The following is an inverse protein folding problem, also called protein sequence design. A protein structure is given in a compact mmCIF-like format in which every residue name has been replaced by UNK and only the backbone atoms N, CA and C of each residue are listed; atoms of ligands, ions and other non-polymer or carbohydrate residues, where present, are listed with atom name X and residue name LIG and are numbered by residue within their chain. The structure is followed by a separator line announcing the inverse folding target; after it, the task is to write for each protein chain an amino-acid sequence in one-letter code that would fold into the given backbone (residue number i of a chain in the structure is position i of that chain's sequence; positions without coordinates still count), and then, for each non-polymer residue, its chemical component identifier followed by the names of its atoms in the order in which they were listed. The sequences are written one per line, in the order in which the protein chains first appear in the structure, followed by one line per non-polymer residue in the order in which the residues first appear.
data_IF_196826322225
#
_entry.id   IF_196826322225
#
_cell.length_a   1.000
_cell.length_b   1.000
_cell.length_c   1.000
_cell.angle_alpha   90.00
_cell.angle_beta   90.00
_cell.angle_gamma   90.00
#
_symmetry.space_group_name_H-M   'P 1'
#
loop_
_entity.id
_entity.type
_entity.pdbx_description
1 polymer ?
#
# COMPACT_ATOMS: atom_id res chain seq x y z
N UNK A 1 -30.38 42.09 11.37
CA UNK A 1 -28.84 41.82 9.89
C UNK A 1 -28.36 40.90 10.96
N UNK A 2 -28.31 39.90 10.15
CA UNK A 2 -26.93 38.86 10.39
C UNK A 2 -26.03 38.67 9.40
N UNK A 3 -24.83 39.13 9.59
CA UNK A 3 -23.32 39.62 8.78
C UNK A 3 -22.77 37.63 8.88
N UNK A 4 -23.33 37.15 7.31
CA UNK A 4 -22.62 36.02 6.67
C UNK A 4 -21.25 36.69 6.69
N UNK A 5 -20.49 35.91 7.33
CA UNK A 5 -18.94 35.40 7.56
C UNK A 5 -18.70 34.34 6.14
N UNK A 6 -18.76 35.45 5.01
CA UNK A 6 -17.63 34.96 4.04
C UNK A 6 -16.51 34.33 3.73
N UNK A 7 -16.19 33.17 4.05
CA UNK A 7 -15.02 32.43 3.87
C UNK A 7 -13.93 32.77 3.28
N UNK A 8 -12.76 33.63 2.90
CA UNK A 8 -11.85 33.91 2.08
C UNK A 8 -11.65 32.86 0.79
N UNK A 9 -11.68 33.35 -0.58
CA UNK A 9 -11.64 32.66 -1.54
C UNK A 9 -10.16 31.95 -1.45
N UNK A 10 -9.97 30.21 -1.86
CA UNK A 10 -8.72 30.05 -1.93
C UNK A 10 -8.19 30.62 -3.01
N UNK A 11 -6.81 30.90 -2.57
CA UNK A 11 -5.74 31.19 -3.68
C UNK A 11 -5.44 30.57 -4.61
N UNK A 12 -5.85 30.90 -5.76
CA UNK A 12 -5.24 30.04 -6.99
C UNK A 12 -3.65 30.33 -7.23
N UNK A 13 -3.08 28.36 -6.55
CA UNK A 13 -1.81 28.04 -6.27
C UNK A 13 -1.07 27.90 -7.69
N UNK A 14 -0.71 29.07 -8.50
CA UNK A 14 0.63 29.26 -9.54
C UNK A 14 1.45 28.56 -9.45
N UNK A 15 1.75 27.18 -9.83
CA UNK A 15 2.65 26.17 -9.59
C UNK A 15 4.20 27.17 -9.63
N UNK A 16 4.76 27.02 -7.91
CA UNK A 16 6.03 27.13 -7.52
C UNK A 16 6.98 26.54 -7.99
N UNK A 17 7.17 26.26 -9.13
CA UNK A 17 8.61 25.63 -9.72
C UNK A 17 9.01 23.93 -8.39
N UNK A 18 8.36 22.96 -8.99
CA UNK A 18 8.47 21.76 -7.79
C UNK A 18 10.20 21.16 -7.75
N UNK A 19 10.47 21.14 -6.94
CA UNK A 19 12.02 20.25 -6.85
C UNK A 19 11.75 18.72 -6.89
N UNK A 20 12.46 18.41 -8.48
CA UNK A 20 12.57 16.99 -8.55
C UNK A 20 12.92 15.94 -7.58
N UNK A 21 12.24 14.98 -7.85
CA UNK A 21 12.29 13.45 -6.63
C UNK A 21 13.03 12.62 -7.78
N UNK A 22 13.97 12.82 -8.16
CA UNK A 22 14.98 12.36 -9.13
C UNK A 22 14.92 10.72 -8.88
N UNK A 23 14.56 9.72 -9.83
CA UNK A 23 15.26 8.20 -9.75
C UNK A 23 16.13 8.15 -10.68
N UNK A 24 17.36 7.62 -10.16
CA UNK A 24 18.79 7.65 -10.29
C UNK A 24 18.92 6.11 -11.57
N UNK A 25 18.81 7.16 -12.99
CA UNK A 25 19.43 6.79 -13.76
C UNK A 25 20.79 6.20 -14.23
N UNK A 26 21.08 5.03 -14.46
CA UNK A 26 22.33 4.50 -14.69
C UNK A 26 23.62 5.02 -16.13
N UNK A 27 24.59 5.58 -15.75
CA UNK A 27 25.16 5.88 -17.23
C UNK A 27 26.36 5.30 -17.40
N UNK A 28 26.00 4.57 -19.03
CA UNK A 28 27.26 3.87 -19.63
C UNK A 28 28.41 4.37 -19.99
N UNK A 29 29.00 3.53 -20.00
CA UNK A 29 31.01 3.78 -20.10
C UNK A 29 31.86 3.48 -20.93
N UNK A 30 32.28 4.34 -21.25
CA UNK A 30 33.27 4.06 -22.84
C UNK A 30 35.29 4.25 -22.19
N UNK A 31 35.85 3.31 -22.99
CA UNK A 31 36.94 3.27 -22.51
C UNK A 31 37.68 3.31 -24.14
N UNK A 32 39.05 2.93 -24.31
CA UNK A 32 40.12 2.69 -23.59
C UNK A 32 41.29 3.98 -23.98
N UNK A 33 42.53 3.72 -24.15
CA UNK A 33 43.26 2.67 -23.21
C UNK A 33 44.88 3.56 -22.74
N UNK A 34 45.75 2.63 -22.10
CA UNK A 34 47.04 2.37 -21.98
C UNK A 34 47.63 3.11 -21.18
N UNK A 35 48.78 2.92 -20.14
CA UNK A 35 49.98 1.78 -20.75
C UNK A 35 50.03 0.89 -19.16
N UNK A 36 51.38 -0.07 -19.33
CA UNK A 36 51.65 -1.02 -18.13
C UNK A 36 52.42 -0.45 -17.19
N UNK A 37 53.39 -0.56 -16.43
CA UNK A 37 54.25 -1.58 -16.00
C UNK A 37 54.15 -1.32 -14.06
N UNK A 38 54.97 -2.98 -13.69
CA UNK A 38 55.32 -4.05 -13.33
C UNK A 38 55.25 -4.48 -11.91
N UNK A 39 55.33 -6.16 -12.00
CA UNK A 39 56.24 -6.92 -10.54
C UNK A 39 55.28 -7.16 -9.16
N UNK A 40 54.76 -8.10 -9.19
CA UNK A 40 54.38 -9.44 -7.79
C UNK A 40 56.03 -9.33 -7.76
N UNK A 41 56.53 -10.44 -5.67
CA UNK A 41 55.37 -11.42 -5.77
C UNK A 41 55.40 -11.17 -4.08
N UNK A 42 55.21 -12.15 -3.33
CA UNK A 42 53.59 -12.56 -3.07
C UNK A 42 53.33 -13.66 -1.97
N UNK A 43 52.22 -13.74 -1.64
CA UNK A 43 51.78 -14.43 -0.35
C UNK A 43 50.78 -15.36 -0.11
N UNK A 44 50.05 -16.59 0.26
CA UNK A 44 48.98 -16.94 0.03
C UNK A 44 47.45 -16.08 0.57
N UNK A 45 46.22 -16.02 -0.18
CA UNK A 45 45.36 -17.21 -0.26
C UNK A 45 44.34 -16.67 0.90
N UNK A 46 42.73 -17.03 0.58
CA UNK A 46 41.92 -17.48 -0.50
C UNK A 46 40.93 -16.82 -0.88
N UNK A 47 40.43 -16.91 -1.94
CA UNK A 47 39.04 -16.53 -2.55
C UNK A 47 37.92 -17.23 -2.51
N UNK A 48 37.07 -16.55 -2.64
CA UNK A 48 35.15 -17.23 -2.08
C UNK A 48 34.91 -17.98 -3.61
N UNK A 49 33.45 -18.12 -2.62
CA UNK A 49 32.27 -18.13 -3.67
C UNK A 49 31.14 -17.10 -3.19
N UNK A 50 30.59 -16.31 -4.12
CA UNK A 50 29.60 -16.81 -5.19
C UNK A 50 28.46 -16.60 -5.35
N UNK A 51 27.80 -15.74 -5.28
CA UNK A 51 26.34 -15.38 -5.24
C UNK A 51 25.66 -15.96 -6.53
N UNK A 52 24.65 -16.85 -6.24
CA UNK A 52 24.59 -17.15 -7.83
C UNK A 52 23.19 -16.13 -8.36
N UNK A 53 22.84 -16.18 -9.31
CA UNK A 53 21.83 -15.07 -9.95
C UNK A 53 20.92 -15.78 -9.82
N UNK A 54 19.29 -15.03 -9.90
CA UNK A 54 18.18 -15.22 -10.64
C UNK A 54 17.24 -16.19 -11.28
N UNK A 55 16.89 -16.78 -10.41
CA UNK A 55 16.21 -18.29 -10.52
C UNK A 55 14.66 -17.84 -11.32
N UNK A 56 14.84 -18.60 -12.38
CA UNK A 56 13.23 -18.44 -13.75
C UNK A 56 12.14 -19.68 -13.18
N UNK A 57 11.17 -19.44 -12.96
CA UNK A 57 10.04 -20.27 -12.22
C UNK A 57 10.13 -22.08 -12.55
N UNK A 58 10.58 -22.68 -11.87
CA UNK A 58 10.23 -24.32 -12.25
C UNK A 58 11.00 -25.14 -11.31
N UNK A 59 10.45 -25.73 -10.12
CA UNK A 59 10.25 -27.50 -10.18
C UNK A 59 9.72 -27.67 -8.56
N UNK A 60 8.82 -28.28 -8.73
CA UNK A 60 7.90 -28.51 -6.76
C UNK A 60 8.94 -29.21 -6.41
N UNK A 61 9.65 -28.80 -5.48
CA UNK A 61 10.28 -29.42 -4.06
C UNK A 61 9.54 -29.61 -3.30
N UNK A 62 8.49 -30.51 -2.94
CA UNK A 62 7.41 -30.75 -1.71
C UNK A 62 7.75 -30.30 -0.79
N UNK A 63 8.18 -29.16 0.08
CA UNK A 63 8.72 -29.27 1.74
C UNK A 63 7.82 -29.44 1.71
N UNK A 64 7.28 -30.26 2.96
CA UNK A 64 6.58 -30.75 4.16
C UNK A 64 6.23 -29.28 5.47
N UNK A 65 4.81 -28.76 4.89
CA UNK A 65 4.57 -28.25 5.87
C UNK A 65 4.61 -28.14 7.49
N UNK A 66 5.59 -27.15 8.10
CA UNK A 66 5.67 -26.46 8.89
C UNK A 66 4.84 -27.13 9.92
N UNK A 67 4.71 -27.59 11.59
CA UNK A 67 3.18 -28.53 12.44
C UNK A 67 2.06 -27.60 11.94
N UNK A 68 2.08 -26.35 12.81
CA UNK A 68 1.23 -25.07 12.69
C UNK A 68 0.60 -24.48 11.34
N UNK A 69 0.87 -25.01 10.16
CA UNK A 69 0.63 -24.76 8.86
C UNK A 69 -0.45 -25.85 8.75
N UNK A 70 0.49 -27.46 8.99
CA UNK A 70 -1.12 -28.34 8.58
C UNK A 70 -2.15 -28.77 9.80
N UNK A 71 -1.68 -28.45 10.66
CA UNK A 71 -2.43 -28.08 11.97
C UNK A 71 -3.49 -26.69 12.05
N UNK A 72 -3.15 -25.75 11.07
CA UNK A 72 -4.07 -24.19 10.33
C UNK A 72 -4.95 -24.83 9.33
N UNK A 73 -4.53 -25.35 8.03
CA UNK A 73 -5.33 -26.10 6.96
C UNK A 73 -6.37 -26.99 7.45
N UNK A 74 -5.99 -28.48 8.89
CA UNK A 74 -6.86 -28.82 9.03
C UNK A 74 -8.13 -28.46 9.75
N UNK A 75 -7.53 -27.43 10.42
CA UNK A 75 -8.72 -26.61 11.28
C UNK A 75 -9.65 -26.04 10.03
N UNK A 76 -8.74 -24.77 9.01
CA UNK A 76 -9.69 -24.31 7.91
C UNK A 76 -10.49 -25.19 7.11
N UNK A 77 -10.10 -26.51 6.94
CA UNK A 77 -10.55 -28.05 6.02
C UNK A 77 -12.02 -27.98 7.08
N UNK A 78 -12.45 -28.32 7.97
CA UNK A 78 -13.21 -28.61 8.86
C UNK A 78 -13.85 -27.25 9.26
N UNK A 79 -13.33 -26.35 8.81
CA UNK A 79 -14.28 -25.00 9.26
C UNK A 79 -15.00 -24.47 7.70
N UNK A 80 -14.35 -24.79 6.77
CA UNK A 80 -14.90 -24.08 5.68
C UNK A 80 -15.83 -25.45 5.06
N UNK A 81 -15.85 -26.98 5.65
CA UNK A 81 -16.26 -27.94 4.12
C UNK A 81 -15.22 -27.97 3.16
N UNK A 82 -14.07 -27.55 3.02
CA UNK A 82 -13.28 -27.75 1.75
C UNK A 82 -12.43 -28.65 2.05
N UNK A 83 -11.70 -29.57 1.72
CA UNK A 83 -10.65 -30.41 1.34
C UNK A 83 -9.38 -29.95 1.27
N UNK A 84 -8.83 -28.87 2.36
CA UNK A 84 -7.49 -28.11 1.80
C UNK A 84 -6.34 -29.08 1.65
N UNK A 85 -5.20 -29.57 0.87
CA UNK A 85 -4.50 -30.38 0.72
C UNK A 85 -3.15 -29.53 1.66
N UNK A 86 -2.43 -30.34 2.61
CA UNK A 86 -1.73 -29.45 3.44
C UNK A 86 -0.65 -29.28 2.51
N UNK A 87 0.24 -30.52 1.98
CA UNK A 87 1.49 -30.59 1.54
C UNK A 87 1.43 -29.29 0.16
N UNK A 88 0.28 -29.42 -0.21
CA UNK A 88 -0.16 -27.58 -1.15
C UNK A 88 0.37 -26.20 -0.56
N UNK A 89 0.23 -25.90 0.92
CA UNK A 89 0.51 -25.10 2.16
C UNK A 89 2.00 -24.40 1.63
N UNK A 90 1.95 -22.97 1.10
CA UNK A 90 3.17 -22.21 0.92
C UNK A 90 2.65 -20.74 1.97
N UNK A 91 3.55 -20.71 3.14
CA UNK A 91 3.59 -19.55 4.34
C UNK A 91 4.14 -18.00 3.60
N UNK A 92 3.18 -17.49 3.36
CA UNK A 92 3.94 -16.00 3.11
C UNK A 92 3.51 -14.95 4.77
N UNK A 93 5.15 -15.37 5.41
CA UNK A 93 5.47 -14.29 6.11
C UNK A 93 6.08 -13.02 5.95
N UNK A 94 5.94 -12.21 4.76
CA UNK A 94 5.98 -10.71 4.68
C UNK A 94 5.54 -9.64 5.22
N UNK A 95 4.16 -10.48 5.72
CA UNK A 95 2.56 -9.20 6.00
C UNK A 95 3.10 -9.15 7.16
N UNK A 96 2.93 -7.75 7.81
CA UNK A 96 3.32 -6.99 9.18
C UNK A 96 2.40 -7.17 10.30
N UNK A 97 1.36 -7.45 10.00
CA UNK A 97 0.08 -7.48 11.13
C UNK A 97 -0.87 -8.65 10.93
N UNK A 98 -0.16 -9.74 9.46
CA UNK A 98 -1.15 -10.84 9.63
C UNK A 98 0.28 -12.03 9.04
N UNK A 99 0.16 -13.32 9.33
CA UNK A 99 0.29 -14.42 8.65
C UNK A 99 -0.22 -15.22 7.40
N UNK A 100 0.08 -15.14 6.35
CA UNK A 100 -0.31 -15.62 4.98
C UNK A 100 -0.08 -17.20 4.65
N UNK A 101 -0.94 -17.70 4.46
CA UNK A 101 -0.70 -19.53 4.00
C UNK A 101 -1.41 -19.16 2.56
N UNK A 102 -0.91 -19.60 1.24
CA UNK A 102 -1.40 -20.43 -0.04
C UNK A 102 -1.53 -21.69 0.45
N UNK A 103 -2.70 -21.67 -0.07
CA UNK A 103 -3.05 -23.72 -0.28
C UNK A 103 -4.13 -23.61 -1.04
N UNK A 104 -4.25 -25.21 -1.40
CA UNK A 104 -4.82 -25.60 -2.89
C UNK A 104 -5.92 -26.74 -2.10
N UNK A 105 -7.27 -26.73 -2.19
CA UNK A 105 -8.01 -27.76 -2.23
C UNK A 105 -8.18 -29.03 -3.11
N UNK A 106 -8.77 -30.34 -2.33
CA UNK A 106 -8.54 -30.80 -4.13
C UNK A 106 -9.71 -31.18 -5.24
N UNK A 107 -10.27 -30.31 -4.99
CA UNK A 107 -10.85 -29.66 -6.63
C UNK A 107 -10.42 -28.74 -7.46
N UNK A 108 -8.87 -28.49 -6.91
CA UNK A 108 -8.12 -27.38 -7.43
C UNK A 108 -8.43 -26.05 -6.93
N UNK A 109 -9.40 -25.72 -6.51
CA UNK A 109 -9.48 -24.48 -5.88
C UNK A 109 -8.28 -23.67 -4.88
N UNK A 110 -7.50 -22.74 -5.49
CA UNK A 110 -6.94 -21.87 -4.49
C UNK A 110 -7.57 -20.76 -3.23
N UNK A 111 -6.80 -21.28 -2.31
CA UNK A 111 -7.04 -20.31 -0.97
C UNK A 111 -5.71 -19.69 -0.29
N UNK A 112 -6.49 -18.56 0.21
CA UNK A 112 -5.65 -17.80 1.03
C UNK A 112 -6.27 -17.75 2.65
N UNK A 113 -5.75 -18.27 3.32
CA UNK A 113 -5.58 -18.62 4.75
C UNK A 113 -4.89 -17.55 5.68
N UNK A 114 -5.62 -16.62 6.29
CA UNK A 114 -4.66 -15.12 6.88
C UNK A 114 -4.93 -15.30 8.55
N UNK A 115 -3.39 -15.16 9.58
CA UNK A 115 -4.08 -15.26 10.64
C UNK A 115 -3.49 -14.09 11.22
N UNK A 116 -4.03 -13.24 11.60
CA UNK A 116 -3.32 -11.88 12.41
C UNK A 116 -2.40 -12.48 13.38
N UNK A 117 -1.24 -11.78 14.19
CA UNK A 117 0.10 -11.47 14.12
C UNK A 117 -0.11 -11.33 15.61
N UNK A 118 -1.14 -10.70 16.21
CA UNK A 118 -1.58 -9.65 17.17
C UNK A 118 -3.01 -9.48 17.37
N UNK A 119 -3.16 -9.39 18.76
CA UNK A 119 -4.96 -9.12 19.18
C UNK A 119 -5.85 -7.61 18.41
N UNK A 120 -4.45 -6.46 18.28
CA UNK A 120 -5.06 -5.82 17.57
C UNK A 120 -5.18 -5.94 16.28
N UNK A 121 -4.31 -6.57 15.25
CA UNK A 121 -4.81 -7.11 13.84
C UNK A 121 -5.86 -7.87 13.51
N UNK A 122 -6.22 -8.88 14.78
CA UNK A 122 -7.59 -9.30 14.90
C UNK A 122 -9.15 -8.61 15.08
N UNK A 123 -8.99 -7.05 15.98
CA UNK A 123 -10.21 -5.85 15.75
C UNK A 123 -10.23 -5.71 14.17
N UNK A 124 -9.07 -5.18 13.59
CA UNK A 124 -8.92 -4.94 12.10
C UNK A 124 -9.66 -5.52 11.18
N UNK A 125 -9.58 -6.99 11.28
CA UNK A 125 -10.28 -8.12 10.78
C UNK A 125 -11.83 -7.84 10.64
N UNK A 126 -12.35 -7.39 12.22
CA UNK A 126 -13.85 -6.86 12.09
C UNK A 126 -14.31 -5.46 11.42
N UNK A 127 -13.64 -4.78 11.35
CA UNK A 127 -13.35 -3.27 10.10
C UNK A 127 -13.47 -4.21 9.14
N UNK A 128 -12.52 -4.48 8.46
CA UNK A 128 -12.36 -4.94 6.83
C UNK A 128 -13.40 -6.18 6.35
N UNK A 129 -13.74 -7.40 7.30
CA UNK A 129 -14.69 -7.75 6.69
C UNK A 129 -16.31 -7.07 6.77
N UNK A 130 -16.25 -5.91 7.44
CA UNK A 130 -17.86 -5.00 6.87
C UNK A 130 -17.34 -3.78 5.63
N UNK A 131 -16.47 -3.59 5.70
CA UNK A 131 -16.19 -2.80 4.70
C UNK A 131 -16.36 -3.61 3.09
N UNK A 132 -15.73 -4.81 3.19
CA UNK A 132 -15.53 -5.82 2.30
C UNK A 132 -16.97 -6.44 1.80
N UNK A 133 -17.48 -6.77 2.94
CA UNK A 133 -19.46 -7.23 2.59
C UNK A 133 -19.94 -5.68 1.96
N UNK A 134 -19.83 -4.33 2.70
CA UNK A 134 -20.21 -3.11 1.82
C UNK A 134 -20.02 -2.80 0.14
N UNK A 135 -18.68 -3.58 0.08
CA UNK A 135 -18.10 -3.24 -1.87
C UNK A 135 -18.52 -4.13 -2.52
N UNK A 136 -18.10 -5.54 -1.81
CA UNK A 136 -18.63 -6.25 -2.98
C UNK A 136 -19.84 -6.63 -3.61
N UNK A 137 -19.79 -6.72 -4.98
CA UNK A 137 -20.84 -6.70 -5.97
C UNK A 137 -20.98 -5.08 -6.25
N UNK A 138 -20.40 -4.03 -5.61
CA UNK A 138 -20.58 -2.53 -6.60
C UNK A 138 -19.28 -2.34 -7.04
N UNK A 139 -17.74 -2.77 -6.74
CA UNK A 139 -17.23 -2.42 -7.00
C UNK A 139 -16.52 -3.50 -8.49
N UNK A 140 -15.92 -3.11 -9.61
CA UNK A 140 -15.99 -3.42 -10.96
C UNK A 140 -15.02 -4.43 -10.85
N UNK A 141 -14.12 -5.13 -9.90
CA UNK A 141 -13.66 -6.36 -10.23
C UNK A 141 -13.20 -6.66 -8.81
N UNK A 142 -12.71 -8.40 -8.94
CA UNK A 142 -12.93 -9.04 -7.41
C UNK A 142 -12.05 -8.42 -5.98
N UNK A 143 -12.94 -8.65 -4.88
CA UNK A 143 -12.29 -8.68 -3.59
C UNK A 143 -12.66 -9.57 -2.74
N UNK A 144 -11.67 -9.69 -1.71
CA UNK A 144 -11.82 -11.02 -1.10
C UNK A 144 -12.89 -11.36 -0.56
N UNK A 145 -13.67 -12.53 -0.71
CA UNK A 145 -14.86 -12.90 -0.49
C UNK A 145 -14.99 -14.39 0.84
N UNK A 146 -14.72 -13.77 1.96
CA UNK A 146 -14.59 -14.21 3.22
C UNK A 146 -15.09 -15.54 2.87
N UNK A 147 -15.34 -16.61 3.33
CA UNK A 147 -15.99 -17.74 3.66
C UNK A 147 -16.07 -18.60 4.82
N UNK A 148 -14.76 -18.09 5.97
CA UNK A 148 -14.48 -18.80 6.80
C UNK A 148 -13.67 -16.97 7.34
N UNK A 149 -14.17 -16.52 8.68
CA UNK A 149 -14.05 -15.45 9.73
C UNK A 149 -14.40 -15.69 11.10
N UNK A 150 -13.09 -15.59 11.36
CA UNK A 150 -12.98 -15.30 12.88
C UNK A 150 -12.00 -14.52 13.61
N UNK A 151 -12.09 -14.43 14.64
CA UNK A 151 -10.99 -13.31 15.56
C UNK A 151 -9.24 -13.56 15.33
N UNK A 152 -8.97 -15.25 14.95
CA UNK A 152 -8.20 -16.06 14.93
C UNK A 152 -7.38 -16.45 13.28
N UNK A 153 -8.91 -16.24 12.41
CA UNK A 153 -8.51 -16.98 10.93
C UNK A 153 -9.55 -16.35 10.38
N UNK A 154 -9.33 -15.69 8.93
CA UNK A 154 -9.89 -15.54 7.97
C UNK A 154 -9.63 -16.58 7.10
N UNK A 155 -10.22 -16.89 5.91
CA UNK A 155 -9.70 -17.70 4.86
C UNK A 155 -10.69 -17.42 3.29
N UNK A 156 -10.56 -17.44 2.16
CA UNK A 156 -11.29 -17.01 1.30
C UNK A 156 -10.64 -17.50 0.06
N UNK A 157 -11.27 -18.01 -1.12
CA UNK A 157 -10.52 -18.07 -2.70
C UNK A 157 -9.81 -17.29 -2.60
N UNK A 158 -8.93 -17.75 -3.40
CA UNK A 158 -7.25 -16.53 -3.90
C UNK A 158 -7.57 -15.98 -5.28
N UNK A 159 -8.23 -14.94 -5.23
CA UNK A 159 -8.49 -13.74 -6.63
C UNK A 159 -7.90 -14.42 -8.06
N UNK A 160 -7.92 -14.20 -8.88
CA UNK A 160 -7.43 -14.51 -10.13
C UNK A 160 -6.36 -13.38 -10.51
N UNK A 161 -5.15 -13.90 -11.24
CA UNK A 161 -4.35 -12.96 -11.73
C UNK A 161 -2.96 -13.10 -10.80
N UNK A 162 -1.95 -11.80 -10.73
CA UNK A 162 -0.75 -11.62 -10.17
C UNK A 162 -1.09 -10.47 -9.69
N UNK A 163 -0.24 -9.77 -8.64
CA UNK A 163 0.04 -8.23 -8.11
C UNK A 163 0.83 -7.78 -9.57
N UNK A 164 0.37 -6.46 -9.74
CA UNK A 164 0.91 -5.13 -10.57
C UNK A 164 2.74 -4.80 -10.40
N UNK A 165 2.40 -5.08 -9.29
CA UNK A 165 4.11 -5.25 -8.83
C UNK A 165 4.10 -5.78 -6.92
N UNK A 166 6.04 -5.03 -6.78
CA UNK A 166 5.58 -5.73 -5.09
C UNK A 166 6.44 -4.73 -4.42
N UNK A 167 6.39 -4.85 -2.98
CA UNK A 167 7.49 -3.84 -2.53
C UNK A 167 8.81 -4.72 -1.98
N UNK A 168 9.73 -4.05 -2.16
CA UNK A 168 10.90 -4.77 -1.47
C UNK A 168 11.33 -3.74 0.15
N UNK A 169 11.03 -5.41 1.49
CA UNK A 169 10.77 -4.94 2.61
C UNK A 169 11.51 -4.49 3.20
N UNK A 170 12.81 -4.32 2.87
CA UNK A 170 14.12 -3.48 4.31
C UNK A 170 14.02 -1.72 3.86
N UNK A 171 13.53 -1.05 2.07
CA UNK A 171 14.10 -0.40 1.62
C UNK A 171 12.63 0.54 1.34
N UNK A 172 11.65 -0.43 1.45
CA UNK A 172 10.21 0.22 0.88
C UNK A 172 10.72 1.04 -0.17
N UNK A 173 10.39 -0.02 -1.07
CA UNK A 173 10.51 0.19 -2.60
C UNK A 173 9.74 -0.57 -3.29
N UNK A 174 8.67 0.61 -4.16
CA UNK A 174 7.79 -0.54 -5.21
C UNK A 174 8.58 -0.85 -6.10
N UNK A 175 8.66 -1.83 -7.01
CA UNK A 175 9.37 -2.22 -8.33
C UNK A 175 7.88 -2.67 -9.33
N UNK A 176 7.78 -2.32 -10.36
CA UNK A 176 6.68 -2.97 -11.33
C UNK A 176 6.92 -3.51 -12.38
N UNK A 177 5.81 -4.71 -11.90
CA UNK A 177 5.83 -5.53 -12.79
C UNK A 177 4.72 -5.18 -14.44
N UNK A 178 4.35 -4.18 -14.62
CA UNK A 178 4.06 -3.51 -15.30
C UNK A 178 3.93 -1.85 -15.63
N UNK A 179 4.02 -1.60 -16.87
CA UNK A 179 3.87 -0.02 -16.92
C UNK A 179 2.52 0.48 -16.57
N UNK A 180 2.35 1.31 -15.45
CA UNK A 180 0.90 1.65 -15.28
C UNK A 180 0.45 3.00 -16.11
N UNK A 181 1.12 3.56 -17.00
CA UNK A 181 1.08 5.10 -17.56
C UNK A 181 0.99 4.16 -19.26
N UNK A 182 1.51 2.92 -19.50
CA UNK A 182 1.72 2.40 -20.54
C UNK A 182 -0.39 2.13 -21.66
N UNK A 183 -0.64 1.96 -20.54
CA UNK A 183 -2.09 1.36 -20.46
C UNK A 183 -3.26 1.72 -19.61
N UNK A 184 -3.30 3.31 -19.30
CA UNK A 184 -4.06 3.65 -17.92
C UNK A 184 -6.02 3.04 -18.47
N UNK A 185 -6.49 2.87 -19.92
CA UNK A 185 -7.60 2.19 -20.15
C UNK A 185 -8.01 0.87 -19.14
N UNK A 186 -6.85 -0.05 -18.94
CA UNK A 186 -6.67 -1.10 -18.30
C UNK A 186 -6.77 -1.19 -16.54
N UNK A 187 -5.58 0.32 -16.41
CA UNK A 187 -4.86 -0.49 -14.78
C UNK A 187 -5.42 1.07 -14.32
N UNK A 188 -5.13 1.80 -14.37
CA UNK A 188 -5.71 3.34 -13.54
C UNK A 188 -7.25 3.88 -13.95
N UNK A 189 -7.82 4.02 -15.09
CA UNK A 189 -8.94 3.76 -15.07
C UNK A 189 -9.75 3.18 -14.52
N UNK A 190 -9.39 2.04 -14.80
CA UNK A 190 -10.10 0.38 -13.90
C UNK A 190 -10.16 1.01 -12.44
N UNK A 191 -8.81 1.35 -11.87
CA UNK A 191 -8.51 1.24 -10.40
C UNK A 191 -9.00 2.96 -10.10
N UNK A 192 -9.17 4.10 -10.82
CA UNK A 192 -9.79 5.11 -10.10
C UNK A 192 -11.43 4.79 -10.14
N UNK A 193 -12.30 4.30 -11.21
CA UNK A 193 -13.54 3.59 -11.11
C UNK A 193 -13.93 2.50 -9.77
N UNK A 194 -12.80 1.95 -9.28
CA UNK A 194 -13.21 1.14 -8.00
C UNK A 194 -12.87 2.37 -6.99
N UNK A 195 -11.81 2.95 -6.90
CA UNK A 195 -12.06 4.35 -5.41
C UNK A 195 -13.07 5.03 -5.72
N UNK A 196 -13.61 5.20 -6.92
CA UNK A 196 -15.28 6.47 -6.74
C UNK A 196 -16.35 5.37 -6.01
N UNK A 197 -16.23 4.00 -6.47
CA UNK A 197 -17.37 3.23 -5.81
C UNK A 197 -17.02 3.18 -4.40
N UNK A 198 -15.58 2.83 -4.00
CA UNK A 198 -15.53 3.26 -2.60
C UNK A 198 -15.51 4.37 -1.84
N UNK A 199 -15.09 5.50 -2.14
CA UNK A 199 -15.59 6.55 -1.54
C UNK A 199 -16.56 7.50 -2.08
N UNK A 200 -17.99 6.62 -2.35
CA UNK A 200 -19.25 7.41 -2.69
C UNK A 200 -19.97 5.94 -2.09
N UNK A 201 -19.51 4.78 -1.53
CA UNK A 201 -20.08 3.90 -1.25
C UNK A 201 -20.67 4.67 0.65
N UNK A 202 -22.42 4.44 0.49
CA UNK A 202 -23.08 5.47 1.60
C UNK A 202 -22.36 5.32 3.34
N UNK A 203 -21.93 5.98 4.08
CA UNK A 203 -21.56 6.05 5.47
C UNK A 203 -23.53 6.32 5.94
N UNK A 204 -24.02 5.08 6.24
CA UNK A 204 -25.27 5.52 6.54
C UNK A 204 -25.78 4.13 7.27
N UNK A 205 -27.33 3.78 7.69
CA UNK A 205 -27.50 2.64 8.83
C UNK A 205 -28.07 1.57 7.69
N UNK A 206 -27.33 1.50 6.58
CA UNK A 206 -27.93 0.31 6.04
C UNK A 206 -26.61 -0.80 5.75
N UNK A 207 -25.21 -0.58 6.83
CA UNK A 207 -24.62 -1.29 7.18
C UNK A 207 -24.01 -1.05 8.39
N UNK A 208 -23.30 -1.70 9.24
CA UNK A 208 -22.80 -1.42 10.68
C UNK A 208 -20.74 -1.65 10.01
N UNK A 209 -20.34 -0.27 10.28
CA UNK A 209 -18.79 -0.60 10.39
C UNK A 209 -17.77 -0.64 12.01
N UNK A 210 -17.58 -1.56 12.53
CA UNK A 210 -16.94 -1.70 13.71
C UNK A 210 -16.04 -0.87 14.03
N UNK A 211 -15.80 -0.34 15.31
CA UNK A 211 -14.92 0.32 15.74
C UNK A 211 -15.07 1.95 16.07
N UNK A 212 -13.98 2.84 16.35
CA UNK A 212 -14.10 4.08 16.68
C UNK A 212 -13.30 5.25 15.58
N UNK A 213 -14.06 5.52 14.55
CA UNK A 213 -13.66 5.87 13.45
C UNK A 213 -13.41 7.69 13.57
N UNK A 214 -12.92 8.25 13.09
CA UNK A 214 -12.71 9.92 13.08
C UNK A 214 -14.13 10.57 12.74
N UNK A 215 -14.93 11.14 13.21
CA UNK A 215 -15.88 11.61 13.22
C UNK A 215 -15.87 13.21 12.19
N UNK A 216 -14.92 13.84 11.87
CA UNK A 216 -14.89 14.55 10.90
C UNK A 216 -13.48 15.14 10.11
N UNK A 217 -13.40 15.69 9.51
CA UNK A 217 -12.13 15.82 8.57
C UNK A 217 -11.07 16.56 10.13
N UNK A 218 -11.55 17.65 10.81
CA UNK A 218 -10.47 18.29 11.95
C UNK A 218 -9.87 17.29 12.44
N UNK A 219 -11.00 16.08 12.93
CA UNK A 219 -10.46 15.06 13.74
C UNK A 219 -9.36 14.53 12.94
N UNK A 220 -8.89 14.14 11.91
CA UNK A 220 -8.29 13.55 11.11
C UNK A 220 -6.84 14.59 11.13
N UNK A 221 -7.17 15.75 10.78
CA UNK A 221 -6.03 17.25 10.59
C UNK A 221 -5.24 16.82 12.25
N UNK A 222 -6.06 16.98 13.54
CA UNK A 222 -5.37 17.19 14.75
C UNK A 222 -4.93 15.96 15.39
N UNK A 223 -5.50 14.47 14.60
CA UNK A 223 -4.34 13.20 14.75
C UNK A 223 -2.58 13.42 14.05
N UNK A 224 -3.00 14.30 13.39
CA UNK A 224 -1.99 14.20 11.93
C UNK A 224 -1.13 15.56 13.04
N UNK A 225 -1.25 16.51 13.68
CA UNK A 225 -0.56 17.54 13.89
C UNK A 225 -0.03 16.70 15.20
N UNK A 226 -1.39 16.15 16.03
CA UNK A 226 -0.69 15.28 17.58
C UNK A 226 0.90 14.24 17.36
N UNK A 227 0.70 13.75 16.00
CA UNK A 227 1.71 13.24 15.10
C UNK A 227 3.02 14.02 15.12
N UNK A 228 3.22 14.89 14.70
CA UNK A 228 4.18 15.96 14.10
C UNK A 228 4.35 16.15 16.06
N UNK A 229 3.70 17.11 16.46
CA UNK A 229 3.89 17.22 17.80
C UNK A 229 4.91 16.37 18.60
N UNK A 230 4.48 15.07 18.86
CA UNK A 230 5.36 13.93 19.47
C UNK A 230 6.65 13.42 18.57
N UNK A 231 6.89 13.39 17.37
CA UNK A 231 7.78 13.56 16.17
C UNK A 231 8.60 14.25 16.63
N UNK A 232 8.65 15.54 16.72
CA UNK A 232 9.40 16.70 17.23
C UNK A 232 9.64 16.51 18.73
N UNK A 233 9.42 15.87 19.32
CA UNK A 233 10.09 15.52 20.89
C UNK A 233 11.04 14.43 20.99
N UNK A 234 10.67 13.20 19.89
CA UNK A 234 11.12 11.74 20.27
C UNK A 234 12.19 11.82 18.57
N UNK A 235 12.04 12.40 18.21
CA UNK A 235 13.36 12.25 16.30
C UNK A 235 13.64 13.59 16.13
N UNK A 236 14.81 13.43 15.74
CA UNK A 236 15.59 14.85 14.94
C UNK A 236 14.67 14.87 13.58
N UNK A 237 14.37 16.04 13.83
CA UNK A 237 13.60 16.49 12.17
C UNK A 237 13.97 17.34 11.44
N UNK A 238 14.29 17.55 10.38
CA UNK A 238 14.63 18.79 9.20
C UNK A 238 13.66 20.13 9.49
N UNK A 239 13.86 21.26 10.30
CA UNK A 239 13.27 22.61 10.06
C UNK A 239 12.48 22.61 9.30
N UNK A 240 12.98 22.76 7.98
CA UNK A 240 12.52 23.17 7.02
C UNK A 240 10.80 22.02 6.26
N UNK A 241 11.06 20.77 7.40
CA UNK A 241 10.28 19.98 6.63
C UNK A 241 9.17 20.16 7.53
N UNK A 242 9.38 20.22 8.66
CA UNK A 242 8.69 20.89 10.15
C UNK A 242 7.70 22.08 9.75
N UNK A 243 8.05 23.08 9.08
CA UNK A 243 7.58 24.23 8.36
C UNK A 243 6.43 23.85 7.55
N UNK A 244 7.21 22.80 6.93
CA UNK A 244 6.49 22.70 5.21
C UNK A 244 5.15 22.17 6.18
N UNK A 245 5.32 21.27 7.11
CA UNK A 245 3.85 20.29 7.25
C UNK A 245 3.26 21.42 8.37
N UNK A 246 3.77 22.12 8.94
CA UNK A 246 2.92 22.93 9.78
C UNK A 246 2.29 24.04 9.03
N UNK A 247 2.58 24.67 7.95
CA UNK A 247 1.95 25.40 6.84
C UNK A 247 1.23 24.58 6.24
N UNK A 248 1.12 23.02 6.05
CA UNK A 248 -0.24 22.22 5.14
C UNK A 248 -1.44 22.26 6.52
N UNK A 249 -0.82 21.84 7.85
CA UNK A 249 -1.54 21.65 8.90
C UNK A 249 -2.54 22.98 9.13
N UNK A 250 -1.82 24.53 8.74
CA UNK A 250 -2.77 25.89 8.68
C UNK A 250 -3.64 26.05 7.49
N UNK A 251 -3.33 25.38 6.60
CA UNK A 251 -4.07 26.06 5.39
C UNK A 251 -5.22 24.94 4.72
N UNK A 252 -6.48 25.72 5.11
CA UNK A 252 -7.65 25.13 5.14
C UNK A 252 -7.92 24.46 3.79
N UNK A 253 -7.67 25.23 2.76
CA UNK A 253 -8.04 24.61 1.57
C UNK A 253 -7.95 23.37 1.22
N UNK A 254 -6.67 23.04 1.85
CA UNK A 254 -6.29 22.15 1.56
C UNK A 254 -7.01 20.11 2.23
N UNK A 255 -7.57 20.72 3.01
CA UNK A 255 -8.36 19.38 4.02
C UNK A 255 -9.94 19.55 3.52
N UNK A 256 -9.95 18.00 3.27
CA UNK A 256 -11.28 17.84 2.89
C UNK A 256 -12.78 18.14 3.49
N UNK A 257 -13.37 18.58 3.05
CA UNK A 257 -15.19 18.89 3.98
C UNK A 257 -15.60 17.81 4.33
N UNK A 258 -15.83 16.75 4.07
CA UNK A 258 -16.39 15.31 4.42
C UNK A 258 -15.95 14.21 4.33
N UNK A 259 -15.08 13.37 5.41
CA UNK A 259 -14.53 12.03 5.08
C UNK A 259 -15.66 10.67 4.49
N UNK A 260 -14.58 10.16 3.37
CA UNK A 260 -15.37 8.62 3.15
C UNK A 260 -15.05 7.32 3.48
N UNK A 261 -15.70 6.42 3.20
CA UNK A 261 -14.80 5.29 3.03
C UNK A 261 -13.85 5.20 2.47
N UNK A 262 -12.31 4.60 2.63
CA UNK A 262 -11.03 4.50 1.84
C UNK A 262 -10.40 3.24 2.66
N UNK A 263 -9.95 2.61 1.70
CA UNK A 263 -9.31 1.24 1.54
C UNK A 263 -8.11 1.72 2.35
N UNK A 264 -6.80 2.70 2.25
CA UNK A 264 -6.05 3.00 3.33
C UNK A 264 -4.46 2.26 2.58
N UNK A 265 -4.73 1.49 1.74
CA UNK A 265 -3.41 0.60 1.25
C UNK A 265 -3.45 0.40 -0.58
N UNK A 266 -3.31 1.89 -1.00
CA UNK A 266 -3.59 1.63 -2.27
C UNK A 266 -2.26 1.37 -3.39
N UNK A 267 -1.85 0.14 -3.59
CA UNK A 267 -0.46 0.25 -4.54
C UNK A 267 -0.20 -0.75 -5.19
N UNK A 268 1.27 -1.23 -5.86
CA UNK A 268 0.85 -2.27 -6.69
C UNK A 268 0.68 -3.76 -6.39
N UNK A 269 1.43 -3.83 -4.58
CA UNK A 269 1.18 -5.07 -4.22
C UNK A 269 -0.56 -5.47 -3.87
N UNK A 270 -1.24 -4.81 -3.66
CA UNK A 270 -2.66 -5.25 -3.46
C UNK A 270 -3.39 -4.73 -4.85
N UNK A 271 -2.78 -4.25 -5.95
CA UNK A 271 -3.91 -4.85 -7.39
C UNK A 271 -3.28 -5.73 -7.82
N UNK A 272 -4.40 -6.56 -8.15
CA UNK A 272 -4.14 -7.86 -9.00
C UNK A 272 -4.24 -7.32 -10.69
N UNK A 273 -3.37 -7.82 -11.33
CA UNK A 273 -3.56 -7.90 -13.04
C UNK A 273 -3.74 -9.00 -13.52
N UNK A 274 -4.49 -9.31 -14.65
CA UNK A 274 -3.80 -10.52 -15.52
C UNK A 274 -3.92 -10.16 -16.92
N UNK A 275 -2.67 -11.10 -17.74
CA UNK A 275 -2.01 -10.88 -18.54
C UNK A 275 -3.40 -11.44 -19.46
N UNK A 276 -3.49 -10.64 -20.66
CA UNK A 276 -4.50 -11.50 -22.20
C UNK A 276 -3.95 -11.63 -23.46
N UNK A 277 -4.27 -12.92 -23.73
CA UNK A 277 -3.63 -13.67 -24.94
C UNK A 277 -3.12 -12.76 -26.36
N UNK A 278 -3.47 -11.11 -26.15
CA UNK A 278 -3.00 -10.36 -27.30
C UNK A 278 -3.11 -9.10 -26.89
N UNK A 279 -3.18 -8.66 -25.52
CA UNK A 279 -3.30 -7.67 -24.94
C UNK A 279 -2.29 -7.33 -24.01
N UNK A 280 -1.87 -5.90 -23.24
CA UNK A 280 -1.56 -5.55 -21.94
C UNK A 280 -2.22 -6.13 -20.84
N UNK A 281 -1.59 -6.38 -19.66
CA UNK A 281 -2.02 -6.61 -18.22
C UNK A 281 -3.78 -5.43 -17.71
N UNK A 282 -4.41 -6.25 -17.89
CA UNK A 282 -5.66 -5.09 -16.63
C UNK A 282 -5.99 -5.88 -15.31
N UNK A 283 -6.17 -4.60 -14.66
CA UNK A 283 -6.59 -4.68 -13.19
C UNK A 283 -7.72 -6.09 -13.32
N UNK A 284 -7.57 -6.97 -12.34
CA UNK A 284 -8.25 -7.94 -12.21
C UNK A 284 -8.81 -8.28 -10.41
N UNK A 285 -8.21 -7.50 -9.38
CA UNK A 285 -8.58 -7.28 -7.79
C UNK A 285 -8.04 -6.45 -7.50
N UNK A 286 -8.42 -6.43 -6.21
CA UNK A 286 -8.22 -5.15 -5.25
C UNK A 286 -8.22 -6.29 -3.58
N UNK A 287 -7.14 -6.09 -3.43
CA UNK A 287 -6.38 -7.37 -1.88
C UNK A 287 -5.77 -6.17 -0.76
N UNK A 288 -6.29 -6.88 0.18
CA UNK A 288 -5.89 -6.21 1.80
C UNK A 288 -6.71 -5.09 2.10
N UNK A 289 -7.43 -5.28 2.69
CA UNK A 289 -8.56 -4.02 3.10
C UNK A 289 -8.07 -4.02 4.81
N UNK A 290 -7.05 -4.09 5.07
CA UNK A 290 -7.11 -4.00 6.93
C UNK A 290 -6.66 -2.54 7.13
N UNK A 291 -6.43 -1.68 6.63
CA UNK A 291 -6.16 -0.51 6.84
C UNK A 291 -7.55 0.34 6.19
N UNK A 292 -8.87 -0.69 5.63
CA UNK A 292 -10.22 0.68 4.91
C UNK A 292 -10.50 0.71 6.78
N UNK A 293 -11.50 1.91 6.25
CA UNK A 293 -12.41 2.52 7.10
C UNK A 293 -13.24 3.67 6.91
N UNK A 294 -13.34 4.56 7.94
CA UNK A 294 -14.05 6.03 7.24
C UNK A 294 -12.30 7.24 7.44
N UNK A 295 -12.37 7.43 6.53
CA UNK A 295 -10.78 8.83 6.44
C UNK A 295 -10.91 9.64 5.14
N UNK A 296 -9.93 10.17 4.80
CA UNK A 296 -9.33 11.47 3.89
C UNK A 296 -9.50 10.96 2.79
N UNK A 297 -9.80 11.04 1.73
CA UNK A 297 -9.58 10.43 0.14
C UNK A 297 -8.75 10.66 -0.25
N UNK A 298 -7.91 11.62 0.14
CA UNK A 298 -6.63 11.37 -0.26
C UNK A 298 -5.28 10.21 0.13
N UNK A 299 -6.17 9.64 1.10
CA UNK A 299 -5.16 8.35 1.43
C UNK A 299 -5.05 7.27 0.40
N UNK A 300 -5.87 7.23 -0.38
CA UNK A 300 -5.98 6.49 -1.44
C UNK A 300 -5.38 6.42 -2.83
N UNK A 301 -4.47 7.60 -2.54
CA UNK A 301 -3.42 8.20 -3.79
C UNK A 301 -1.84 8.42 -3.31
N UNK A 302 -1.64 8.53 -2.04
CA UNK A 302 -0.53 8.26 -1.44
C UNK A 302 0.60 7.27 -1.87
N UNK A 303 0.33 5.86 -1.75
CA UNK A 303 1.24 4.76 -2.34
C UNK A 303 1.48 5.10 -3.40
N UNK A 304 0.50 4.98 -4.66
CA UNK A 304 0.29 4.75 -5.85
C UNK A 304 1.05 6.49 -6.38
N UNK A 305 1.18 7.61 -5.48
CA UNK A 305 2.40 8.27 -5.74
C UNK A 305 3.74 7.59 -5.71
N UNK A 306 4.11 7.01 -4.21
CA UNK A 306 5.22 6.35 -3.88
C UNK A 306 5.96 5.28 -4.88
N UNK A 307 4.61 4.90 -5.82
CA UNK A 307 5.06 3.99 -6.60
C UNK A 307 5.45 4.19 -8.08
N UNK A 308 4.63 5.12 -8.48
CA UNK A 308 4.83 5.50 -10.18
C UNK A 308 5.21 6.98 -10.06
N UNK A 309 5.66 7.78 -9.31
CA UNK A 309 5.67 9.23 -9.31
C UNK A 309 4.49 10.49 -9.77
N UNK A 310 4.87 11.69 -10.12
CA UNK A 310 4.03 12.55 -10.30
C UNK A 310 2.99 12.38 -11.26
N UNK A 311 3.50 11.39 -12.32
CA UNK A 311 2.48 11.18 -13.66
C UNK A 311 1.94 10.50 -13.30
N UNK A 312 1.99 9.37 -12.17
CA UNK A 312 0.45 8.52 -11.95
C UNK A 312 -0.36 8.86 -11.00
N UNK A 313 0.32 9.71 -10.03
CA UNK A 313 -0.98 10.18 -9.42
C UNK A 313 -1.82 11.14 -10.05
N UNK A 314 -1.15 12.07 -11.07
CA UNK A 314 -1.72 12.95 -11.72
C UNK A 314 -2.62 12.28 -12.48
N UNK A 315 -2.33 10.92 -13.84
CA UNK A 315 -3.33 10.20 -14.70
C UNK A 315 -4.50 9.76 -13.89
N UNK A 316 -3.67 9.29 -12.06
CA UNK A 316 -5.25 8.37 -11.15
C UNK A 316 -6.00 9.62 -11.03
N UNK A 317 -5.57 10.79 -10.52
CA UNK A 317 -6.37 11.55 -10.04
C UNK A 317 -7.35 12.17 -11.06
N UNK A 318 -6.98 12.56 -12.51
CA UNK A 318 -8.02 13.09 -13.81
C UNK A 318 -8.30 11.69 -14.29
N UNK A 319 -8.00 10.63 -13.94
CA UNK A 319 -9.10 9.37 -14.36
C UNK A 319 -10.21 9.25 -12.99
N UNK A 320 -9.68 9.70 -11.86
CA UNK A 320 -10.90 9.63 -10.97
C UNK A 320 -11.79 10.97 -10.68
N UNK A 321 -11.49 11.62 -11.25
CA UNK A 321 -12.46 13.16 -11.76
C UNK A 321 -13.08 12.98 -12.67
N UNK A 322 -12.56 11.95 -14.24
CA UNK A 322 -13.35 11.31 -14.60
C UNK A 322 -14.58 10.45 -15.06
N UNK A 323 -14.43 9.59 -13.96
CA UNK A 323 -14.93 8.72 -13.63
C UNK A 323 -16.21 9.15 -12.07
N UNK A 324 -16.41 10.22 -12.33
CA UNK A 324 -17.44 11.18 -11.20
C UNK A 324 -16.54 11.39 -9.40
N UNK A 325 -15.76 11.06 -9.38
CA UNK A 325 -14.84 11.37 -7.98
C UNK A 325 -14.64 12.72 -7.98
N UNK A 326 -14.54 13.06 -6.47
CA UNK A 326 -14.79 14.68 -6.73
C UNK A 326 -12.82 15.01 -6.01
N UNK A 327 -12.34 15.72 -6.87
CA UNK A 327 -10.84 16.25 -6.82
C UNK A 327 -11.00 17.55 -7.05
N UNK A 328 -11.43 18.28 -5.79
CA UNK A 328 -11.07 19.57 -5.54
C UNK A 328 -9.71 20.27 -5.70
N UNK A 329 -9.79 21.55 -5.71
CA UNK A 329 -8.72 22.08 -6.01
C UNK A 329 -7.75 22.19 -4.67
N UNK A 330 -6.01 22.23 -4.78
CA UNK A 330 -5.33 22.01 -3.73
C UNK A 330 -5.63 20.23 -3.38
N UNK A 331 -6.18 19.15 -3.84
CA UNK A 331 -6.41 18.08 -3.70
C UNK A 331 -4.71 17.31 -3.99
N UNK A 332 -4.61 17.52 -5.16
CA UNK A 332 -3.05 17.30 -5.38
C UNK A 332 -2.27 17.66 -4.57
N UNK A 333 -2.01 18.90 -3.76
CA UNK A 333 -1.13 19.24 -3.02
C UNK A 333 -1.00 18.90 -1.41
N UNK A 334 -2.43 18.32 -1.38
CA UNK A 334 -2.34 17.87 -0.10
C UNK A 334 -1.72 16.44 -0.29
N UNK A 335 -2.29 15.43 -1.35
CA UNK A 335 -1.63 14.11 -1.59
C UNK A 335 -0.43 14.26 -1.73
N UNK A 336 0.80 15.20 -2.24
CA UNK A 336 2.22 15.31 -1.85
C UNK A 336 2.29 16.21 -0.56
N UNK A 337 1.63 16.50 0.36
CA UNK A 337 2.15 16.86 1.53
C UNK A 337 1.87 16.06 2.78
N UNK A 338 0.95 14.68 2.26
CA UNK A 338 0.42 13.64 3.00
C UNK A 338 1.69 12.85 3.02
N UNK A 339 1.84 12.66 1.87
CA UNK A 339 3.03 11.29 1.16
C UNK A 339 4.13 11.69 2.10
N UNK A 340 4.89 13.29 1.84
CA UNK A 340 5.67 13.78 2.62
C UNK A 340 5.88 13.73 4.10
N UNK A 341 4.35 13.92 4.79
CA UNK A 341 4.52 12.81 6.03
C UNK A 341 4.62 11.89 6.38
N UNK A 342 4.31 10.70 5.16
CA UNK A 342 4.82 9.07 5.63
C UNK A 342 5.64 8.56 6.30
N UNK A 343 6.68 9.05 6.24
CA UNK A 343 7.76 8.98 6.98
C UNK A 343 7.88 9.24 8.56
N UNK A 344 7.16 10.30 9.00
CA UNK A 344 7.24 10.60 10.15
C UNK A 344 5.68 9.49 10.63
N UNK A 345 5.27 8.83 10.64
CA UNK A 345 3.76 7.79 10.72
C UNK A 345 4.96 6.70 10.83
N UNK A 346 5.85 5.90 9.97
CA UNK A 346 6.95 4.98 9.86
C UNK A 346 8.19 5.26 11.08
N UNK A 347 8.42 6.39 11.24
CA UNK A 347 9.41 6.50 12.44
C UNK A 347 8.50 6.45 13.71
N UNK A 348 7.66 6.88 14.25
CA UNK A 348 6.72 6.81 15.22
C UNK A 348 6.25 5.30 15.14
N UNK A 349 5.87 4.74 14.16
CA UNK A 349 5.51 3.49 14.26
C UNK A 349 6.64 1.95 14.67
N UNK A 350 7.72 2.66 14.14
CA UNK A 350 9.07 1.93 14.11
C UNK A 350 9.41 1.86 16.07
N UNK A 351 9.18 3.40 16.79
CA UNK A 351 8.95 3.21 17.92
C UNK A 351 8.44 2.57 18.72
N UNK A 352 6.80 2.53 18.28
CA UNK A 352 6.20 1.93 18.80
C UNK A 352 5.88 0.74 19.06
N UNK A 353 6.66 -0.04 18.08
CA UNK A 353 6.93 -1.41 17.72
C UNK A 353 8.43 -2.09 17.67
N UNK A 354 9.20 -1.13 18.53
CA UNK A 354 10.80 -1.36 18.79
C UNK A 354 11.52 -2.19 17.75
N UNK A 355 11.10 -1.06 16.53
CA UNK A 355 11.26 -1.76 15.24
C UNK A 355 12.75 -0.70 14.91
N UNK A 356 13.89 -0.71 15.03
CA UNK A 356 15.23 0.51 15.20
C UNK A 356 15.45 0.64 13.53
N UNK A 357 15.33 0.08 12.76
CA UNK A 357 15.49 -0.04 11.28
C UNK A 357 14.24 0.87 10.14
N UNK A 358 13.45 0.70 10.93
CA UNK A 358 12.41 1.09 10.93
C UNK A 358 12.45 2.70 10.80
N UNK A 359 12.79 2.81 11.93
CA UNK A 359 13.06 4.33 12.51
C UNK A 359 14.13 4.78 11.54
N UNK A 360 15.48 4.22 11.33
CA UNK A 360 16.36 4.80 10.75
C UNK A 360 16.00 4.66 9.09
N UNK A 361 15.21 3.92 8.68
CA UNK A 361 14.87 4.24 7.01
C UNK A 361 14.12 5.41 6.91
N UNK A 362 12.82 5.57 7.80
CA UNK A 362 12.26 6.61 7.93
C UNK A 362 13.52 8.27 7.99
N UNK A 363 14.07 8.39 9.00
CA UNK A 363 15.12 9.29 8.77
C UNK A 363 15.62 9.79 7.56
N UNK A 364 16.50 8.47 6.70
CA UNK A 364 17.38 8.81 5.89
C UNK A 364 16.49 9.50 4.56
N UNK A 365 14.97 8.86 4.84
CA UNK A 365 14.07 9.47 3.88
C UNK A 365 13.53 10.90 3.96
N UNK A 366 13.47 11.43 5.43
CA UNK A 366 13.48 12.61 6.06
C UNK A 366 14.61 13.45 5.37
N UNK A 367 15.73 13.11 5.78
CA UNK A 367 16.99 13.85 5.44
C UNK A 367 17.34 14.32 4.17
N UNK A 368 16.09 13.54 2.82
CA UNK A 368 16.46 13.76 1.77
C UNK A 368 15.57 15.07 1.59
#
# INVERSE_FOLDING_TARGET
MNAAATTPPCADVTTGRDADVTAPQGTDATTPPGTSTTTRPDADATAPPGTDASTPPGTDTATHPDTDTAELAAYASRRLGVELVPESARADDSGWDFRVVHIRATDGTHWILRRPRRPEASAQLAVEGAVLAAVRGRIAVPVPDWRLHTPELVAYPRLPGVAAGSEDPETLVYDWAMDPLARPDRYLEPLARCLVTVHSTPLDDTWELPGAHPADPVTVRSRIADKLTRARAELELPDHRVARWRKWLDDDCLWPDRLVLVHGDVHPGHTLVESRPSGPPALSGLLDWANAGVGDPAADFVDMLYAGGTDVLDRLLDAYRTAGGEVRDGMRAHVLARASFLWVHVALRGLDTGRPAWVETALRRLAR
#
